data_IF_764879670274
#
_entry.id   IF_764879670274
#
_cell.length_a   1.000
_cell.length_b   1.000
_cell.length_c   1.000
_cell.angle_alpha   90.00
_cell.angle_beta   90.00
_cell.angle_gamma   90.00
#
_symmetry.space_group_name_H-M   'P 1'
#
loop_
_entity.id
_entity.type
_entity.pdbx_description
1 polymer ?
#
# COMPACT_ATOMS: atom_id res chain seq x y z
N UNK A 1 0.34 -0.13 2.37
CA UNK A 1 1.85 0.97 2.11
C UNK A 1 3.13 0.49 2.80
N UNK A 2 3.19 0.09 4.09
CA UNK A 2 4.07 -0.77 4.81
C UNK A 2 5.34 -1.82 4.20
N UNK A 3 4.58 -2.72 3.43
CA UNK A 3 4.78 -3.88 2.84
C UNK A 3 5.25 -3.67 1.54
N UNK A 4 5.24 -2.85 0.47
CA UNK A 4 5.79 -2.30 -0.47
C UNK A 4 6.81 -1.50 -0.02
N UNK A 5 7.28 -1.19 0.77
CA UNK A 5 8.38 -0.07 1.09
C UNK A 5 8.33 1.06 0.22
N UNK A 6 7.22 1.71 0.32
CA UNK A 6 6.75 2.98 -0.59
C UNK A 6 6.78 4.10 0.44
N UNK A 7 6.17 3.61 1.64
CA UNK A 7 5.89 4.52 2.65
C UNK A 7 7.48 4.64 3.56
N UNK A 8 8.27 4.12 3.36
CA UNK A 8 9.77 4.59 3.93
C UNK A 8 10.18 5.44 2.77
N UNK A 9 10.10 5.81 1.37
CA UNK A 9 10.45 6.67 0.65
C UNK A 9 9.87 7.71 0.68
N UNK A 10 8.47 7.85 1.27
CA UNK A 10 7.82 8.97 1.67
C UNK A 10 8.27 9.55 2.32
N UNK A 11 8.33 8.94 3.48
CA UNK A 11 8.81 9.15 4.99
C UNK A 11 9.93 9.82 4.84
N UNK A 12 10.95 9.57 3.74
CA UNK A 12 12.53 9.82 3.52
C UNK A 12 12.38 11.67 3.23
N UNK A 13 11.51 11.90 1.78
CA UNK A 13 11.49 13.03 1.61
C UNK A 13 10.81 13.76 2.59
N UNK A 14 9.21 13.84 3.39
CA UNK A 14 9.39 14.46 4.62
C UNK A 14 10.61 14.99 5.77
N UNK A 15 11.62 13.87 6.06
CA UNK A 15 13.02 14.28 6.28
C UNK A 15 13.60 15.38 5.89
N UNK A 16 13.65 15.30 4.33
CA UNK A 16 14.44 15.85 3.68
C UNK A 16 14.08 17.38 3.41
N UNK A 17 12.68 17.69 3.91
CA UNK A 17 12.68 19.00 4.27
C UNK A 17 13.67 20.09 4.93
N UNK A 18 13.80 21.08 4.78
CA UNK A 18 14.35 22.35 5.24
C UNK A 18 14.06 22.45 7.21
N UNK A 19 12.01 22.27 7.07
CA UNK A 19 11.82 22.39 8.66
C UNK A 19 11.76 21.44 9.15
N UNK A 20 12.11 20.22 8.64
CA UNK A 20 12.20 19.12 9.24
C UNK A 20 13.77 18.80 9.80
N UNK A 21 14.59 18.99 8.94
CA UNK A 21 16.67 19.38 9.48
C UNK A 21 16.32 20.49 10.33
N UNK A 22 15.88 21.58 10.63
CA UNK A 22 16.13 22.16 11.53
C UNK A 22 15.32 21.77 12.63
N UNK A 23 14.60 21.05 12.93
CA UNK A 23 13.75 20.52 14.07
C UNK A 23 14.22 19.10 14.43
N UNK A 24 15.20 18.52 14.10
CA UNK A 24 16.03 17.24 14.08
C UNK A 24 15.04 16.12 13.50
N UNK A 25 14.59 16.40 13.02
CA UNK A 25 13.71 15.24 12.58
C UNK A 25 14.01 14.27 11.06
N UNK A 26 13.78 12.92 12.06
CA UNK A 26 14.51 11.82 11.00
C UNK A 26 13.29 11.38 10.26
N UNK A 27 13.08 9.98 9.49
CA UNK A 27 12.52 9.40 8.95
C UNK A 27 11.40 8.84 9.99
N UNK A 28 12.03 8.35 11.39
CA UNK A 28 11.00 8.02 11.85
C UNK A 28 10.00 8.57 12.44
N UNK A 29 10.33 10.12 12.54
CA UNK A 29 9.10 10.86 12.98
C UNK A 29 7.64 10.81 12.52
N UNK A 30 7.81 10.54 10.92
CA UNK A 30 7.59 10.23 10.03
C UNK A 30 6.21 8.90 9.72
N UNK A 31 6.62 8.04 10.70
CA UNK A 31 6.09 6.29 10.94
C UNK A 31 5.23 6.54 12.06
N UNK A 32 4.13 6.28 11.75
CA UNK A 32 2.67 5.52 12.61
C UNK A 32 2.88 4.49 13.66
N UNK A 33 3.73 3.78 12.93
CA UNK A 33 4.25 2.55 13.79
C UNK A 33 5.17 2.44 14.64
N UNK A 34 5.58 3.89 15.38
CA UNK A 34 7.09 3.16 15.88
C UNK A 34 6.67 4.33 17.05
N UNK A 35 6.97 3.45 18.43
CA UNK A 35 6.78 3.60 19.78
C UNK A 35 8.40 4.20 20.18
N UNK A 36 7.83 5.64 20.50
CA UNK A 36 9.34 6.09 21.61
C UNK A 36 9.32 7.75 22.45
N UNK A 37 10.03 8.06 22.43
CA UNK A 37 9.82 9.31 22.95
C UNK A 37 10.09 10.59 22.03
N UNK A 38 10.58 10.33 20.83
CA UNK A 38 10.41 11.47 19.73
C UNK A 38 9.90 11.12 18.48
N UNK A 39 8.67 10.31 18.76
CA UNK A 39 7.52 9.67 17.71
C UNK A 39 6.52 10.68 17.13
N UNK A 40 6.53 11.16 16.08
CA UNK A 40 5.43 12.35 15.81
C UNK A 40 4.01 11.94 15.57
N UNK A 41 3.98 11.07 16.24
CA UNK A 41 2.31 9.79 16.42
C UNK A 41 1.49 10.63 17.67
N UNK A 42 -0.15 10.77 17.06
CA UNK A 42 -1.02 11.10 17.98
C UNK A 42 -0.46 10.42 19.34
N UNK A 43 -0.29 10.90 20.54
CA UNK A 43 -0.04 10.54 22.31
C UNK A 43 -1.83 9.43 22.58
N UNK A 44 -3.13 9.97 22.06
CA UNK A 44 -3.85 9.76 22.38
C UNK A 44 -4.44 8.51 21.95
N UNK A 45 -4.05 8.20 20.40
CA UNK A 45 -4.45 6.99 19.58
C UNK A 45 -3.11 5.98 19.13
N UNK A 46 -1.67 6.28 19.21
CA UNK A 46 -0.91 5.81 19.00
C UNK A 46 -0.32 5.22 17.96
N UNK A 47 -0.56 6.68 17.18
CA UNK A 47 -0.75 6.38 15.34
C UNK A 47 -1.75 5.68 14.58
N UNK A 48 -2.82 4.92 15.65
CA UNK A 48 -4.03 4.28 14.76
C UNK A 48 -4.53 5.03 14.21
N UNK A 49 -5.26 6.77 14.84
CA UNK A 49 -5.77 7.43 14.08
C UNK A 49 -7.58 7.03 14.90
N UNK A 50 -7.42 5.77 15.61
CA UNK A 50 -9.14 5.44 15.82
C UNK A 50 -8.04 4.86 17.31
N UNK A 51 -9.57 4.48 18.35
CA UNK A 51 -9.73 4.07 19.21
C UNK A 51 -10.17 3.14 19.86
N UNK A 52 -9.31 1.77 19.98
CA UNK A 52 -10.52 0.44 20.23
C UNK A 52 -11.47 0.57 21.39
N UNK A 53 -12.58 -0.08 21.22
CA UNK A 53 -13.68 -0.10 22.37
C UNK A 53 -13.97 -1.33 23.04
N UNK A 54 -13.23 -2.06 23.75
CA UNK A 54 -13.72 -3.26 23.89
C UNK A 54 -15.17 -3.84 24.86
N UNK A 55 -16.12 -4.23 23.84
CA UNK A 55 -17.07 -4.80 23.79
C UNK A 55 -17.57 -6.27 24.43
N UNK A 56 -17.59 -6.56 25.90
CA UNK A 56 -17.52 -7.81 26.43
C UNK A 56 -18.57 -8.93 25.86
N UNK A 57 -19.51 -8.73 24.88
CA UNK A 57 -20.46 -9.88 24.20
C UNK A 57 -20.63 -9.70 22.73
N UNK A 58 -19.78 -8.45 22.37
CA UNK A 58 -20.14 -7.82 20.90
C UNK A 58 -18.62 -7.85 20.40
N UNK A 59 -18.45 -7.93 18.96
CA UNK A 59 -16.99 -7.11 18.19
C UNK A 59 -16.63 -5.89 18.52
N UNK A 60 -15.44 -5.85 18.92
CA UNK A 60 -14.93 -4.50 19.26
C UNK A 60 -15.34 -3.50 17.98
N UNK A 61 -15.53 -2.56 18.64
CA UNK A 61 -15.48 -1.35 17.88
C UNK A 61 -14.49 -0.04 17.89
N UNK A 62 -14.33 -0.10 16.37
CA UNK A 62 -13.20 0.89 15.93
C UNK A 62 -13.80 2.74 16.11
N UNK A 63 -13.68 3.69 16.93
CA UNK A 63 -14.21 4.45 17.09
C UNK A 63 -12.63 5.45 16.77
N UNK A 64 -13.16 6.56 15.43
CA UNK A 64 -11.84 7.49 15.34
C UNK A 64 -11.34 8.60 16.52
N UNK A 65 -10.25 8.73 16.35
CA UNK A 65 -9.76 9.13 17.76
C UNK A 65 -10.13 11.04 17.70
N UNK A 66 -10.96 11.38 18.50
CA UNK A 66 -11.08 13.05 18.58
C UNK A 66 -9.71 13.76 18.81
N UNK A 67 -8.89 13.35 19.65
CA UNK A 67 -7.90 14.32 19.51
C UNK A 67 -6.89 14.99 18.04
N UNK A 68 -6.96 13.33 17.23
CA UNK A 68 -6.39 13.55 16.13
C UNK A 68 -7.43 13.83 14.61
N UNK A 69 -8.32 13.92 15.16
CA UNK A 69 -9.48 13.65 14.07
C UNK A 69 -9.17 12.30 12.98
N UNK A 70 -8.58 11.05 13.26
CA UNK A 70 -8.57 10.24 12.51
C UNK A 70 -6.55 10.24 11.71
N UNK A 71 -5.89 11.56 11.71
CA UNK A 71 -4.57 12.15 11.57
C UNK A 71 -3.81 10.94 11.90
N UNK A 72 -3.88 10.68 12.70
CA UNK A 72 -2.80 9.36 13.34
C UNK A 72 -1.32 10.34 14.33
N UNK A 73 -0.94 11.54 14.01
CA UNK A 73 0.01 12.12 14.08
C UNK A 73 -0.35 13.63 14.78
N UNK A 74 0.72 13.85 15.65
CA UNK A 74 0.56 15.36 16.07
C UNK A 74 0.59 16.26 15.68
N UNK A 75 0.27 17.49 15.97
CA UNK A 75 0.18 18.59 15.50
C UNK A 75 1.43 19.19 14.64
N UNK A 76 2.35 19.21 15.81
CA UNK A 76 4.19 19.49 14.83
C UNK A 76 4.46 18.79 14.03
N UNK A 77 3.97 17.28 13.82
CA UNK A 77 4.39 16.60 12.70
C UNK A 77 3.44 17.02 11.33
N UNK A 78 2.47 17.74 11.74
CA UNK A 78 1.76 17.79 10.69
C UNK A 78 1.90 19.33 9.55
N UNK A 79 2.78 19.79 10.99
CA UNK A 79 3.33 21.57 10.49
C UNK A 79 3.97 21.29 9.05
N UNK A 80 4.63 19.83 9.27
CA UNK A 80 6.01 19.22 7.71
C UNK A 80 4.96 19.42 6.45
N UNK A 81 5.26 19.79 5.41
CA UNK A 81 4.65 19.75 4.69
C UNK A 81 5.42 19.53 3.34
N UNK A 82 5.08 18.47 2.06
CA UNK A 82 5.95 18.46 0.75
C UNK A 82 5.04 18.66 -0.08
N UNK A 83 4.77 19.34 -1.17
CA UNK A 83 4.25 19.99 -2.15
C UNK A 83 2.79 20.80 -0.96
N UNK A 84 2.74 21.34 -0.17
CA UNK A 84 1.62 21.80 0.12
C UNK A 84 0.57 20.93 1.05
N UNK A 85 1.24 19.43 1.38
CA UNK A 85 0.58 18.38 1.59
C UNK A 85 1.13 17.71 2.89
N UNK A 86 0.86 17.59 4.42
CA UNK A 86 1.41 17.01 5.37
C UNK A 86 1.06 15.36 5.38
N UNK A 87 1.47 15.08 6.23
CA UNK A 87 2.24 13.36 6.03
C UNK A 87 0.51 12.79 6.08
N UNK A 88 -0.43 13.14 6.76
CA UNK A 88 -1.89 12.79 6.71
C UNK A 88 -2.69 12.99 5.80
N UNK A 89 -2.46 14.21 4.82
CA UNK A 89 -3.38 14.28 3.85
C UNK A 89 -2.42 13.95 2.34
N UNK A 90 -0.78 12.64 2.88
CA UNK A 90 -0.25 12.01 1.76
C UNK A 90 -1.18 10.69 2.05
N UNK A 91 -1.34 10.07 3.48
CA UNK A 91 -2.02 9.16 3.61
C UNK A 91 -3.34 8.61 2.87
N UNK A 92 -4.10 9.92 3.09
CA UNK A 92 -5.40 10.14 2.89
C UNK A 92 -5.26 9.92 0.96
N UNK A 93 -4.29 9.82 0.42
CA UNK A 93 -4.78 10.18 -0.92
C UNK A 93 -4.99 8.85 -1.33
N UNK A 94 -5.29 7.91 -2.66
CA UNK A 94 -5.95 6.99 -3.32
C UNK A 94 -4.31 6.20 -3.99
N UNK A 95 -3.96 5.34 -4.51
CA UNK A 95 -2.77 5.29 -5.10
C UNK A 95 -2.39 5.93 -6.57
N UNK A 96 -3.79 6.22 -7.55
CA UNK A 96 -3.97 7.16 -8.64
C UNK A 96 -3.71 8.75 -7.91
N UNK A 97 -4.59 9.56 -6.93
CA UNK A 97 -3.92 10.69 -6.56
C UNK A 97 -2.27 10.91 -6.48
N UNK A 98 -2.50 10.15 -5.94
CA UNK A 98 -0.23 9.57 -5.30
C UNK A 98 0.33 10.04 -6.76
N UNK A 99 0.05 9.00 -7.61
CA UNK A 99 0.79 8.97 -9.07
C UNK A 99 1.03 10.30 -9.19
N UNK A 100 -0.31 11.38 -9.50
CA UNK A 100 -0.07 12.38 -9.68
C UNK A 100 0.93 13.63 -8.88
N UNK A 101 0.67 13.38 -7.60
CA UNK A 101 1.69 13.81 -6.54
C UNK A 101 2.69 13.77 -6.50
N UNK A 102 3.20 12.47 -6.64
CA UNK A 102 4.93 12.21 -6.73
C UNK A 102 5.08 11.73 -8.05
N UNK A 103 4.67 12.26 -8.89
CA UNK A 103 5.22 12.57 -10.58
C UNK A 103 6.87 13.07 -10.86
N UNK A 104 7.23 13.98 -9.90
CA UNK A 104 8.57 14.27 -9.87
C UNK A 104 9.07 13.39 -8.82
N UNK A 105 8.87 12.64 -8.33
CA UNK A 105 9.47 11.29 -7.18
C UNK A 105 9.74 9.99 -7.79
N UNK A 106 10.81 9.96 -8.68
CA UNK A 106 10.89 8.90 -9.69
C UNK A 106 10.60 6.90 -9.24
N UNK A 107 11.79 7.14 -7.43
CA UNK A 107 11.63 6.39 -6.87
C UNK A 107 10.24 5.58 -5.95
N UNK A 108 9.31 6.59 -5.65
CA UNK A 108 8.15 6.23 -5.05
C UNK A 108 7.17 6.13 -6.49
N UNK A 109 6.97 7.36 -7.48
CA UNK A 109 6.33 7.04 -8.77
C UNK A 109 6.35 5.66 -9.07
N UNK A 110 7.70 5.02 -9.41
CA UNK A 110 7.54 3.41 -9.94
C UNK A 110 6.92 2.87 -8.99
N UNK A 111 7.17 2.63 -7.91
CA UNK A 111 6.30 1.44 -7.18
C UNK A 111 4.60 2.34 -7.05
N UNK A 112 4.70 3.42 -7.32
CA UNK A 112 2.90 3.55 -7.40
C UNK A 112 2.26 3.24 -8.26
N UNK A 113 3.11 3.09 -9.86
CA UNK A 113 2.51 2.22 -11.12
C UNK A 113 1.92 0.74 -10.85
N UNK A 114 3.48 0.12 -10.05
CA UNK A 114 3.08 -1.22 -10.13
C UNK A 114 1.77 -1.39 -9.13
N UNK A 115 1.39 -0.73 -8.31
CA UNK A 115 -0.01 -0.86 -7.49
C UNK A 115 -0.88 -0.50 -8.64
N UNK A 116 -1.20 0.30 -9.01
CA UNK A 116 -2.12 0.78 -10.13
C UNK A 116 -1.94 -0.59 -10.76
N UNK A 117 -1.59 -1.14 -11.97
CA UNK A 117 -1.06 -1.65 -12.30
C UNK A 117 -1.57 -2.89 -12.17
N UNK A 118 -1.90 -3.49 -10.96
CA UNK A 118 -1.96 -4.43 -10.14
C UNK A 118 -3.90 -4.36 -10.02
N UNK A 119 -4.55 -3.10 -10.55
CA UNK A 119 -5.67 -2.95 -9.94
C UNK A 119 -5.60 -2.52 -8.64
N UNK A 120 -5.03 -1.11 -7.97
CA UNK A 120 -4.83 -1.11 -7.13
C UNK A 120 -5.01 0.19 -6.58
N UNK A 121 -5.36 0.97 -7.82
CA UNK A 121 -5.42 2.75 -8.04
C UNK A 121 -6.34 3.25 -7.09
N UNK A 122 -7.45 2.71 -6.70
CA UNK A 122 -8.30 3.41 -5.68
C UNK A 122 -7.97 3.45 -4.26
N UNK A 123 -7.29 2.25 -3.92
CA UNK A 123 -7.18 1.92 -2.58
C UNK A 123 -6.00 3.21 -2.10
N UNK A 124 -6.40 3.99 -0.53
CA UNK A 124 -5.41 4.55 0.37
C UNK A 124 -4.09 4.53 0.51
N UNK A 125 -3.51 5.06 0.41
CA UNK A 125 -1.89 5.04 0.89
C UNK A 125 -1.53 4.42 2.48
N UNK A 126 -2.40 5.03 3.05
CA UNK A 126 -3.09 4.83 4.62
C UNK A 126 -4.08 3.89 5.53
N UNK A 127 -4.50 3.01 4.32
CA UNK A 127 -5.75 2.12 4.22
C UNK A 127 -4.95 0.74 5.11
N UNK A 128 -5.69 0.83 6.44
CA UNK A 128 -5.43 -0.03 7.01
C UNK A 128 -5.28 -1.94 6.61
N UNK A 129 -4.68 -2.74 7.00
CA UNK A 129 -4.25 -4.24 6.15
C UNK A 129 -5.76 -4.77 6.76
N UNK A 130 -6.14 -4.66 7.69
CA UNK A 130 -7.55 -5.16 8.25
C UNK A 130 -9.21 -5.31 7.77
N UNK A 131 -8.76 -3.38 6.90
CA UNK A 131 -9.78 -3.14 5.62
C UNK A 131 -9.55 -3.67 4.43
N UNK A 132 -8.70 -4.74 4.25
CA UNK A 132 -8.54 -5.33 2.99
C UNK A 132 -9.52 -6.11 3.03
N UNK A 133 -9.67 -6.64 1.63
CA UNK A 133 -10.68 -7.47 0.97
C UNK A 133 -9.23 -8.99 0.91
N UNK A 134 -9.37 -10.29 0.84
CA UNK A 134 -8.61 -11.03 0.45
C UNK A 134 -7.94 -11.09 -0.67
N UNK A 135 -8.19 -10.76 -2.26
CA UNK A 135 -8.03 -9.64 -2.96
C UNK A 135 -7.20 -9.06 -3.29
N UNK A 136 -7.11 -7.87 -2.41
CA UNK A 136 -6.69 -6.40 -2.12
C UNK A 136 -4.76 -6.88 -1.59
N UNK A 137 -5.24 -7.83 -0.68
CA UNK A 137 -4.48 -8.41 0.17
C UNK A 137 -3.55 -9.45 -0.85
N UNK A 138 -3.88 -10.17 -1.63
CA UNK A 138 -2.97 -10.79 -2.79
C UNK A 138 -2.60 -10.27 -3.70
N UNK A 139 -3.50 -8.99 -4.30
CA UNK A 139 -2.28 -8.05 -4.89
C UNK A 139 -1.07 -7.27 -4.71
N UNK A 140 -1.73 -6.41 -3.57
CA UNK A 140 -0.27 -6.30 -2.42
C UNK A 140 0.67 -7.07 -2.61
N UNK A 141 0.77 -8.61 -2.38
CA UNK A 141 1.76 -9.34 -2.41
C UNK A 141 2.55 -9.27 -3.68
N UNK A 142 1.76 -9.01 -4.77
CA UNK A 142 2.05 -9.30 -5.34
C UNK A 142 2.99 -8.18 -6.28
N UNK A 143 2.33 -6.94 -6.08
CA UNK A 143 2.65 -5.83 -6.11
C UNK A 143 4.14 -5.81 -5.24
N UNK A 144 4.08 -6.59 -3.93
CA UNK A 144 5.67 -6.18 -3.76
C UNK A 144 6.62 -7.56 -4.15
N UNK A 145 6.25 -8.45 -5.14
CA UNK A 145 7.44 -9.33 -5.55
C UNK A 145 7.52 -8.83 -6.59
N UNK A 146 6.62 -7.28 -7.39
CA UNK A 146 7.26 -6.72 -8.89
C UNK A 146 7.94 -5.88 -8.69
N UNK A 147 7.92 -5.60 -7.18
CA UNK A 147 9.10 -4.29 -6.78
C UNK A 147 10.20 -4.94 -6.59
N UNK A 148 10.44 -6.47 -6.14
CA UNK A 148 11.99 -7.00 -5.62
C UNK A 148 12.69 -7.06 -7.23
N UNK A 149 13.97 -7.17 -7.07
CA UNK A 149 14.89 -7.51 -8.18
C UNK A 149 14.51 -8.92 -8.37
N UNK A 150 14.36 -9.57 -9.26
CA UNK A 150 14.12 -10.62 -9.97
C UNK A 150 15.09 -11.96 -9.56
N UNK A 151 15.10 -13.33 -9.87
CA UNK A 151 16.21 -13.80 -9.60
C UNK A 151 15.59 -15.03 -10.98
N UNK A 152 14.74 -15.02 -11.20
CA UNK A 152 14.25 -16.00 -12.70
C UNK A 152 13.47 -17.02 -12.25
N UNK A 153 14.08 -17.46 -10.85
CA UNK A 153 13.47 -18.96 -10.77
C UNK A 153 12.10 -19.01 -9.71
N UNK A 154 11.33 -18.09 -9.86
CA UNK A 154 10.34 -18.06 -8.55
C UNK A 154 9.05 -18.82 -9.22
N UNK A 155 8.27 -19.95 -8.45
CA UNK A 155 7.19 -20.04 -8.68
C UNK A 155 6.25 -19.40 -7.97
N UNK A 156 5.31 -19.02 -8.16
CA UNK A 156 3.57 -18.40 -7.85
C UNK A 156 3.09 -19.32 -8.04
N UNK A 157 2.13 -19.25 -6.82
CA UNK A 157 1.06 -19.74 -6.62
C UNK A 157 -0.11 -18.89 -6.34
N UNK A 158 -1.51 -18.70 -7.17
CA UNK A 158 -2.37 -17.42 -7.04
C UNK A 158 -3.54 -18.16 -7.08
N UNK A 159 -4.22 -17.75 -6.14
CA UNK A 159 -5.73 -18.22 -6.27
C UNK A 159 -6.53 -17.08 -6.69
N UNK A 160 -7.35 -17.13 -7.33
CA UNK A 160 -8.33 -16.36 -8.03
C UNK A 160 -7.98 -15.22 -7.92
N UNK A 161 -6.83 -14.46 -8.85
CA UNK A 161 -6.25 -13.45 -8.32
C UNK A 161 -7.38 -12.03 -9.19
N UNK A 162 -8.05 -12.71 -9.92
CA UNK A 162 -9.14 -11.75 -10.71
C UNK A 162 -10.21 -11.01 -9.74
N UNK A 163 -10.56 -11.96 -8.80
CA UNK A 163 -11.84 -11.81 -7.73
C UNK A 163 -12.04 -10.35 -7.92
N UNK A 164 -12.94 -9.89 -7.62
CA UNK A 164 -13.83 -8.51 -7.14
C UNK A 164 -12.91 -7.34 -8.50
N UNK A 165 -12.17 -7.90 -9.46
CA UNK A 165 -11.41 -6.69 -10.44
C UNK A 165 -12.82 -6.66 -11.56
N UNK A 166 -12.81 -5.54 -11.94
CA UNK A 166 -13.26 -4.67 -13.55
C UNK A 166 -12.51 -5.61 -14.75
N UNK A 167 -13.14 -5.53 -15.48
CA UNK A 167 -12.37 -6.01 -17.03
C UNK A 167 -11.37 -5.83 -17.36
N UNK A 168 -11.09 -3.74 -17.25
CA UNK A 168 -10.29 -3.24 -17.26
C UNK A 168 -8.53 -3.10 -16.42
N UNK A 169 -9.11 -3.71 -15.07
CA UNK A 169 -8.03 -4.54 -14.14
C UNK A 169 -7.62 -5.75 -14.28
N UNK A 170 -8.41 -6.46 -14.67
CA UNK A 170 -7.87 -7.99 -15.09
C UNK A 170 -6.99 -7.79 -16.24
N UNK A 171 -7.37 -7.32 -17.17
CA UNK A 171 -6.43 -6.77 -18.52
C UNK A 171 -4.96 -6.45 -17.77
N UNK A 172 -5.09 -5.07 -17.12
CA UNK A 172 -3.63 -4.95 -16.30
C UNK A 172 -3.26 -6.27 -15.42
N UNK A 173 -3.80 -6.95 -14.89
CA UNK A 173 -3.38 -7.20 -13.89
C UNK A 173 -2.49 -8.84 -14.70
N UNK A 174 -2.94 -8.79 -16.18
CA UNK A 174 -2.72 -10.01 -16.86
C UNK A 174 -0.97 -9.50 -17.91
N UNK A 175 -1.17 -8.28 -17.89
CA UNK A 175 0.09 -8.05 -18.46
C UNK A 175 0.83 -7.89 -17.67
N UNK A 176 0.75 -7.96 -16.37
CA UNK A 176 1.81 -8.12 -15.10
C UNK A 176 2.18 -9.38 -14.87
N UNK A 177 0.93 -10.24 -15.04
CA UNK A 177 1.90 -11.80 -15.06
C UNK A 177 2.52 -12.09 -15.52
N UNK A 178 2.77 -11.56 -17.59
CA UNK A 178 2.87 -11.68 -18.32
C UNK A 178 4.31 -11.39 -18.35
N UNK A 179 4.79 -10.26 -17.31
CA UNK A 179 5.87 -9.41 -16.99
C UNK A 179 6.55 -10.33 -16.11
N UNK A 180 6.26 -11.16 -15.22
CA UNK A 180 6.83 -12.32 -14.39
C UNK A 180 6.99 -13.45 -15.05
N UNK A 181 6.32 -13.76 -16.06
CA UNK A 181 6.43 -15.04 -16.66
C UNK A 181 7.50 -14.83 -17.54
N UNK A 182 7.56 -13.79 -18.43
CA UNK A 182 8.68 -13.64 -19.16
C UNK A 182 10.24 -13.30 -18.24
N UNK A 183 10.24 -12.97 -17.56
CA UNK A 183 11.91 -13.28 -16.63
C UNK A 183 12.08 -14.18 -16.10
N UNK A 184 11.14 -15.58 -16.37
CA UNK A 184 11.79 -16.88 -16.26
C UNK A 184 10.92 -17.69 -15.17
N UNK A 185 9.88 -17.06 -14.38
CA UNK A 185 9.23 -17.22 -13.36
C UNK A 185 8.40 -18.30 -13.50
N UNK A 186 7.73 -19.35 -12.95
CA UNK A 186 6.71 -20.21 -12.89
C UNK A 186 5.63 -19.92 -12.51
N UNK A 187 4.05 -19.41 -13.25
CA UNK A 187 3.27 -19.44 -12.28
C UNK A 187 2.10 -20.32 -11.91
N UNK A 188 1.25 -20.78 -10.78
CA UNK A 188 0.56 -21.59 -11.19
C UNK A 188 -0.64 -20.77 -10.64
N UNK A 189 -1.83 -20.61 -11.44
CA UNK A 189 -3.21 -19.72 -11.12
C UNK A 189 -4.06 -20.66 -11.27
N UNK A 190 -4.80 -20.43 -10.37
CA UNK A 190 -6.47 -20.96 -9.70
C UNK A 190 -7.57 -19.94 -10.46
N UNK A 191 -8.00 -20.26 -11.59
CA UNK A 191 -8.87 -19.41 -11.88
C UNK A 191 -10.08 -19.80 -12.40
N UNK A 192 -11.22 -18.95 -12.67
CA UNK A 192 -12.30 -19.27 -13.29
C UNK A 192 -13.35 -18.14 -14.22
N UNK A 193 -11.62 -17.44 -14.50
CA UNK A 193 -11.92 -15.79 -15.49
C UNK A 193 -11.54 -16.44 -17.05
N UNK A 194 -12.11 -16.94 -17.85
CA UNK A 194 -11.69 -16.75 -19.67
C UNK A 194 -11.15 -16.24 -20.09
N UNK A 195 -10.75 -14.75 -19.62
CA UNK A 195 -9.53 -14.21 -19.98
C UNK A 195 -8.33 -14.66 -19.21
N UNK A 196 -8.39 -14.84 -17.97
CA UNK A 196 -6.82 -15.69 -17.93
C UNK A 196 -6.67 -17.08 -18.59
N UNK A 197 -7.71 -17.83 -18.16
CA UNK A 197 -7.76 -19.41 -18.47
C UNK A 197 -6.72 -19.43 -20.07
N UNK A 198 -7.69 -18.48 -20.81
CA UNK A 198 -6.84 -18.12 -22.40
C UNK A 198 -5.39 -17.53 -22.58
N UNK A 199 -4.81 -17.35 -21.55
CA UNK A 199 -3.46 -16.46 -21.43
C UNK A 199 -2.41 -17.87 -21.56
N UNK A 200 -3.10 -18.56 -20.71
CA UNK A 200 -2.24 -19.88 -19.85
C UNK A 200 -1.42 -20.81 -21.02
N UNK A 201 -0.53 -20.90 -20.85
CA UNK A 201 0.30 -21.95 -21.77
C UNK A 201 0.03 -23.35 -20.92
N UNK A 202 -0.18 -24.19 -20.33
CA UNK A 202 -1.04 -25.00 -19.98
C UNK A 202 -2.48 -25.23 -19.10
N UNK A 203 -2.89 -25.81 -19.39
CA UNK A 203 -4.61 -25.95 -18.56
C UNK A 203 -4.73 -27.19 -18.49
N UNK A 204 -5.06 -27.08 -16.89
CA UNK A 204 -5.76 -28.97 -15.86
C UNK A 204 -6.76 -28.21 -15.77
N UNK A 205 -7.75 -29.09 -16.49
CA UNK A 205 -9.18 -29.06 -15.70
C UNK A 205 -9.06 -30.37 -14.62
N UNK A 206 -10.06 -30.09 -13.74
CA UNK A 206 -10.47 -30.78 -12.30
C UNK A 206 -11.63 -31.86 -12.62
N UNK A 207 -12.15 -31.09 -13.53
CA UNK A 207 -13.90 -31.73 -13.63
C UNK A 207 -14.94 -31.18 -12.97
#
# INVERSE_FOLDING_TARGET
>A
MTYTGIFSLIREEFAKKPESKSRGYTPGRFSFNVKGKNNGVCPHCDGQGQIKVEMHFLSDVYVQCEKCNGKRYNDETLEIKLNDKNISDVLDMTVEEALVFFKNYPRIYKKLIILSDVGLAYIKLGQSAITLSGGEAQRIKLAKELIRPDTGHTLYVLDEPTTGLHSYDVKNLLKVLERLKDKGNTMIIIEHNLDVIKTADWIIDLG
#
